data_IF_733760431146
#
_entry.id   IF_733760431146
#
_cell.length_a   1.000
_cell.length_b   1.000
_cell.length_c   1.000
_cell.angle_alpha   90.00
_cell.angle_beta   90.00
_cell.angle_gamma   90.00
#
_symmetry.space_group_name_H-M   'P 1'
#
loop_
_entity.id
_entity.type
_entity.pdbx_description
1 polymer ?
#
# COMPACT_ATOMS: atom_id res chain seq x y z
N UNK A 1 3.71 -0.47 -41.95
CA UNK A 1 2.51 -1.12 -41.08
C UNK A 1 2.76 -0.68 -39.60
N UNK A 2 1.45 0.25 -39.29
CA UNK A 2 1.78 0.97 -37.78
C UNK A 2 0.99 -0.24 -37.00
N UNK A 3 1.67 -0.93 -36.59
CA UNK A 3 0.81 -2.26 -35.21
C UNK A 3 0.78 -1.23 -34.15
N UNK A 4 -0.20 -1.01 -33.42
CA UNK A 4 -0.66 -0.43 -32.04
C UNK A 4 -0.47 -1.95 -31.29
N UNK A 5 0.02 -1.55 -29.83
CA UNK A 5 -0.10 -2.75 -29.01
C UNK A 5 -0.55 -2.07 -27.65
N UNK A 6 -1.28 -2.36 -27.07
CA UNK A 6 -1.78 -1.75 -25.69
C UNK A 6 -1.50 -3.35 -24.45
N UNK A 7 -1.13 -3.05 -23.63
CA UNK A 7 -0.76 -3.93 -22.65
C UNK A 7 -0.71 -3.11 -21.36
N UNK A 8 -1.80 -3.99 -20.29
CA UNK A 8 -2.23 -3.67 -18.86
C UNK A 8 -1.94 -4.44 -17.93
N UNK A 9 -1.19 -3.87 -16.69
CA UNK A 9 -1.06 -5.21 -16.14
C UNK A 9 -0.98 -4.30 -14.31
N UNK A 10 -2.20 -5.40 -13.50
CA UNK A 10 -2.74 -4.95 -12.30
C UNK A 10 -2.30 -5.72 -11.71
N UNK A 11 -1.53 -5.24 -10.70
CA UNK A 11 -1.23 -6.45 -9.36
C UNK A 11 -2.33 -5.76 -8.34
N UNK A 12 -2.70 -7.39 -7.30
CA UNK A 12 -3.40 -6.91 -6.19
C UNK A 12 -3.04 -7.67 -5.40
N UNK A 13 -2.68 -7.54 -4.12
CA UNK A 13 -1.73 -8.16 -3.18
C UNK A 13 -2.90 -8.22 -1.93
N UNK A 14 -2.92 -9.37 -0.93
CA UNK A 14 -3.62 -9.30 -0.12
C UNK A 14 -2.99 -9.38 0.95
N UNK A 15 -2.34 -8.84 2.05
CA UNK A 15 -1.51 -9.16 3.19
C UNK A 15 -1.96 -9.51 4.58
N UNK A 16 -2.44 -10.38 5.20
CA UNK A 16 -2.49 -10.62 6.34
C UNK A 16 -1.76 -10.90 7.78
N UNK A 17 -1.46 -10.62 8.17
CA UNK A 17 -0.21 -10.45 9.29
C UNK A 17 -0.57 -10.05 10.79
N UNK A 18 0.34 -10.46 11.42
CA UNK A 18 0.36 -10.25 12.99
C UNK A 18 1.72 -9.53 13.11
N UNK A 19 1.74 -8.76 14.24
CA UNK A 19 3.04 -7.98 14.35
C UNK A 19 2.83 -7.36 16.32
N UNK A 20 4.33 -7.14 16.50
CA UNK A 20 4.70 -6.27 17.79
C UNK A 20 4.79 -5.38 17.77
N UNK A 21 4.66 -4.01 18.55
CA UNK A 21 4.25 -3.03 18.46
C UNK A 21 5.24 -2.33 19.71
N UNK A 22 6.42 -1.90 19.49
CA UNK A 22 7.13 -1.04 20.81
C UNK A 22 6.88 0.49 20.41
N UNK A 23 6.80 1.56 21.27
CA UNK A 23 7.04 2.89 21.25
C UNK A 23 6.98 3.44 22.53
N UNK A 24 7.65 4.47 22.46
CA UNK A 24 6.91 6.10 23.72
C UNK A 24 6.55 6.88 23.02
N UNK A 25 5.34 7.02 23.85
CA UNK A 25 4.35 8.41 23.66
C UNK A 25 4.90 9.37 25.21
N UNK A 26 5.02 10.57 24.57
CA UNK A 26 5.29 11.44 25.08
C UNK A 26 4.30 12.93 25.00
N UNK A 27 4.12 13.30 26.15
CA UNK A 27 3.29 14.73 26.65
C UNK A 27 4.20 15.93 27.27
N UNK A 28 4.51 16.82 26.50
CA UNK A 28 5.03 18.08 27.61
C UNK A 28 3.68 19.39 27.82
N UNK A 29 3.71 19.75 28.70
CA UNK A 29 2.95 20.65 29.31
C UNK A 29 3.01 21.81 29.01
N UNK A 30 2.15 22.62 27.95
CA UNK A 30 2.29 23.97 27.97
C UNK A 30 1.71 25.03 28.33
N UNK A 31 0.65 26.11 27.57
CA UNK A 31 0.50 27.02 28.42
C UNK A 31 -1.48 26.57 28.21
N UNK A 32 -2.19 27.49 29.22
CA UNK A 32 -3.25 27.75 28.75
C UNK A 32 -3.93 26.20 28.57
N UNK A 33 -3.71 25.10 29.19
CA UNK A 33 -4.57 24.11 28.95
C UNK A 33 -4.02 22.77 27.94
N UNK A 34 -3.05 23.62 27.17
CA UNK A 34 -2.72 23.21 25.75
C UNK A 34 -1.43 22.63 26.01
N UNK A 35 -1.50 21.35 25.76
CA UNK A 35 -0.16 20.10 25.50
C UNK A 35 0.40 19.44 24.56
N UNK A 36 1.79 19.61 24.33
CA UNK A 36 2.20 18.68 22.82
C UNK A 36 2.04 17.51 23.10
N UNK A 37 2.38 16.49 22.18
CA UNK A 37 1.66 15.42 21.90
C UNK A 37 3.10 15.01 20.63
N UNK A 38 3.66 13.76 21.31
CA UNK A 38 4.56 12.96 20.33
C UNK A 38 5.00 11.48 20.40
N UNK A 39 4.27 10.81 19.58
CA UNK A 39 4.87 9.50 19.80
C UNK A 39 5.39 8.94 18.51
N UNK A 40 6.59 7.85 19.03
CA UNK A 40 7.43 7.25 18.08
C UNK A 40 6.95 5.61 18.31
N UNK A 41 7.04 5.03 17.44
CA UNK A 41 6.57 3.66 17.87
C UNK A 41 7.52 2.86 16.10
N UNK A 42 7.78 1.46 16.43
CA UNK A 42 8.22 1.03 15.61
C UNK A 42 7.62 -0.68 15.98
N UNK A 43 7.24 -1.20 14.61
CA UNK A 43 6.05 -2.23 14.15
C UNK A 43 7.06 -3.47 13.40
N UNK A 44 7.02 -4.67 13.71
CA UNK A 44 7.43 -5.99 13.33
C UNK A 44 6.28 -6.85 13.15
N UNK A 45 5.61 -6.70 11.67
CA UNK A 45 4.66 -7.57 10.82
C UNK A 45 4.81 -9.15 10.59
N UNK A 46 4.52 -10.45 10.66
CA UNK A 46 4.63 -11.20 10.13
C UNK A 46 3.58 -11.98 9.58
N UNK A 47 3.45 -12.39 8.82
CA UNK A 47 2.20 -12.72 8.10
C UNK A 47 1.90 -13.28 6.49
N UNK A 48 0.86 -13.28 5.68
CA UNK A 48 0.78 -14.12 3.99
C UNK A 48 0.69 -13.04 3.59
N UNK A 49 1.34 -13.23 2.52
CA UNK A 49 0.99 -12.25 0.91
C UNK A 49 0.52 -13.13 0.50
N UNK A 50 -0.40 -12.87 -0.55
CA UNK A 50 -1.30 -13.35 -1.42
C UNK A 50 -1.26 -12.35 -2.98
N UNK A 51 -0.03 -12.62 -3.97
CA UNK A 51 -0.38 -11.47 -4.87
C UNK A 51 -1.12 -12.33 -5.62
N UNK A 52 -2.10 -11.64 -6.56
CA UNK A 52 -2.50 -11.99 -8.15
C UNK A 52 -2.01 -11.00 -8.65
N UNK A 53 -1.90 -10.95 -10.13
CA UNK A 53 -1.47 -10.76 -11.29
C UNK A 53 -2.67 -10.40 -12.44
N UNK A 54 -2.98 -9.55 -13.04
CA UNK A 54 -4.18 -9.69 -14.14
C UNK A 54 -3.37 -8.90 -15.28
N UNK A 55 -3.38 -9.54 -16.44
CA UNK A 55 -2.43 -9.11 -17.46
C UNK A 55 -3.76 -9.17 -19.05
N UNK A 56 -3.66 -7.42 -19.23
CA UNK A 56 -4.70 -7.72 -20.52
C UNK A 56 -3.51 -7.07 -21.53
N UNK A 57 -3.83 -7.74 -22.88
CA UNK A 57 -3.00 -7.28 -23.97
C UNK A 57 -3.49 -7.23 -25.18
N UNK A 58 -3.61 -6.35 -25.45
CA UNK A 58 -4.74 -6.28 -27.09
C UNK A 58 -3.10 -5.46 -27.95
N UNK A 59 -3.61 -6.18 -29.29
CA UNK A 59 -3.11 -6.15 -30.46
C UNK A 59 -3.85 -5.98 -31.82
N UNK A 60 -3.78 -4.27 -32.55
CA UNK A 60 -4.41 -4.27 -34.02
C UNK A 60 -3.37 -4.47 -35.25
N UNK A 61 -3.82 -5.70 -35.89
CA UNK A 61 -2.97 -5.59 -36.88
C UNK A 61 -4.26 -5.45 -38.13
N UNK A 62 -3.22 -4.44 -38.38
CA UNK A 62 -4.41 -3.86 -39.75
C UNK A 62 -4.36 -4.86 -40.94
N UNK A 63 -3.81 -5.43 -41.50
CA UNK A 63 -3.99 -6.18 -42.44
C UNK A 63 -4.99 -6.95 -42.24
N UNK A 64 -5.01 -7.57 -41.25
CA UNK A 64 -6.22 -8.78 -41.44
C UNK A 64 -7.93 -8.39 -40.63
N UNK A 65 -7.70 -6.87 -40.10
CA UNK A 65 -8.85 -6.12 -39.64
C UNK A 65 -9.49 -6.83 -38.53
N UNK A 66 -8.28 -7.26 -37.65
CA UNK A 66 -8.95 -8.28 -36.39
C UNK A 66 -8.52 -7.66 -35.00
N UNK A 67 -9.01 -6.80 -34.20
CA UNK A 67 -8.29 -6.67 -32.71
C UNK A 67 -8.58 -8.21 -32.01
N UNK A 68 -7.08 -8.62 -31.45
CA UNK A 68 -6.75 -9.85 -30.54
C UNK A 68 -6.79 -9.45 -29.32
N UNK A 69 -7.66 -9.67 -28.06
CA UNK A 69 -7.46 -9.12 -26.60
C UNK A 69 -6.96 -10.78 -26.66
N UNK A 70 -6.16 -10.63 -25.38
CA UNK A 70 -5.78 -11.70 -24.37
C UNK A 70 -5.69 -11.70 -23.03
N UNK A 71 -6.23 -12.20 -22.44
CA UNK A 71 -6.03 -12.04 -20.57
C UNK A 71 -5.83 -13.16 -20.28
N UNK A 72 -4.82 -12.81 -19.18
CA UNK A 72 -4.16 -14.03 -18.49
C UNK A 72 -4.31 -13.50 -16.86
N UNK A 73 -4.53 -14.10 -16.58
CA UNK A 73 -4.52 -14.71 -14.69
C UNK A 73 -3.55 -15.23 -14.37
N UNK A 74 -2.32 -14.98 -13.25
CA UNK A 74 -1.69 -15.62 -12.62
C UNK A 74 -1.79 -15.47 -11.47
N UNK A 75 -2.37 -16.21 -10.74
CA UNK A 75 -1.94 -16.76 -9.05
C UNK A 75 -0.86 -17.12 -8.48
N UNK A 76 -0.14 -16.32 -8.01
CA UNK A 76 1.34 -16.70 -7.49
C UNK A 76 0.79 -17.32 -5.96
N UNK A 77 2.15 -18.69 -5.60
CA UNK A 77 1.89 -19.13 -4.53
C UNK A 77 2.04 -18.09 -3.42
N UNK A 78 1.24 -18.28 -1.81
CA UNK A 78 1.28 -17.69 -1.14
C UNK A 78 2.56 -17.19 -0.20
N UNK A 79 3.50 -16.85 0.75
CA UNK A 79 4.53 -16.66 1.02
C UNK A 79 4.43 -15.89 2.85
N UNK A 80 5.46 -16.20 3.28
CA UNK A 80 5.47 -15.64 4.15
C UNK A 80 6.56 -14.19 4.41
N UNK A 81 5.89 -13.11 4.69
CA UNK A 81 6.42 -12.27 4.86
C UNK A 81 6.63 -11.22 6.11
N UNK A 82 7.94 -10.78 6.47
CA UNK A 82 8.17 -9.99 7.20
C UNK A 82 7.92 -8.31 6.82
N UNK A 83 7.71 -7.51 7.55
CA UNK A 83 7.08 -6.25 7.26
C UNK A 83 7.60 -5.38 8.21
N UNK A 84 8.47 -4.63 8.55
CA UNK A 84 8.85 -3.70 9.69
C UNK A 84 7.86 -2.69 8.97
N UNK A 85 7.70 -1.74 9.92
CA UNK A 85 7.15 -1.11 9.85
C UNK A 85 7.66 0.33 11.08
N UNK A 86 6.95 1.87 11.21
CA UNK A 86 7.83 3.43 11.66
C UNK A 86 6.52 3.86 12.07
N UNK A 87 5.98 3.90 13.09
CA UNK A 87 4.37 5.31 12.90
C UNK A 87 5.39 6.44 13.90
N UNK A 88 5.19 7.75 13.44
CA UNK A 88 5.39 8.67 14.37
C UNK A 88 4.01 9.97 14.04
N UNK A 89 3.29 10.64 15.50
CA UNK A 89 2.92 10.89 15.92
C UNK A 89 3.28 12.26 15.89
N UNK A 90 2.45 13.54 16.13
CA UNK A 90 2.86 15.03 16.62
C UNK A 90 1.19 15.71 16.46
N UNK A 91 1.13 16.18 17.63
CA UNK A 91 -0.14 16.86 17.66
C UNK A 91 -0.15 18.08 19.22
N UNK A 92 -1.15 18.36 19.20
CA UNK A 92 -1.69 19.05 20.13
C UNK A 92 -3.09 18.48 20.88
N UNK A 93 -2.69 19.02 21.78
CA UNK A 93 -3.83 18.39 22.85
C UNK A 93 -4.28 19.29 23.84
N UNK A 94 -5.55 19.80 23.90
CA UNK A 94 -6.35 20.60 24.67
C UNK A 94 -7.08 19.64 25.72
N UNK A 95 -6.88 20.24 27.17
CA UNK A 95 -7.37 19.91 28.02
C UNK A 95 -8.22 20.41 29.25
N UNK A 96 -9.59 20.21 29.26
CA UNK A 96 -10.15 20.39 30.23
C UNK A 96 -11.26 19.95 31.15
N UNK A 97 -10.63 20.30 32.61
CA UNK A 97 -11.59 19.83 33.72
C UNK A 97 -12.89 20.30 33.80
N UNK A 98 -13.91 19.90 33.53
CA UNK A 98 -15.41 20.16 33.98
C UNK A 98 -16.02 20.28 35.20
N UNK A 99 -15.50 19.05 36.19
CA UNK A 99 -15.83 18.48 37.45
C UNK A 99 -14.48 18.01 38.09
N UNK A 100 -15.00 17.59 39.35
CA UNK A 100 -13.60 16.61 39.95
C UNK A 100 -13.25 15.56 39.28
N UNK A 101 -14.70 14.61 39.10
CA UNK A 101 -13.72 13.45 37.84
C UNK A 101 -14.20 13.17 36.10
N UNK A 102 -14.66 14.58 36.02
CA UNK A 102 -15.16 14.68 34.32
C UNK A 102 -13.66 15.47 33.77
N UNK A 103 -12.70 14.97 32.72
CA UNK A 103 -12.13 15.38 31.98
C UNK A 103 -12.27 15.39 30.32
N UNK A 104 -12.02 16.46 29.86
CA UNK A 104 -12.67 16.92 28.04
C UNK A 104 -10.88 17.01 27.51
N UNK A 105 -10.76 16.03 26.62
CA UNK A 105 -9.97 16.70 25.93
C UNK A 105 -9.64 15.80 24.27
N UNK A 106 -9.28 17.25 23.58
CA UNK A 106 -9.45 17.22 22.05
C UNK A 106 -7.65 17.18 21.57
N UNK A 107 -7.51 16.17 20.86
CA UNK A 107 -5.86 16.10 20.76
C UNK A 107 -6.17 16.12 19.12
N UNK A 108 -5.20 17.10 18.42
CA UNK A 108 -5.34 17.38 16.65
C UNK A 108 -3.75 17.16 16.39
N UNK A 109 -3.65 16.77 15.67
CA UNK A 109 -1.93 16.51 14.88
C UNK A 109 -2.15 15.74 13.62
N UNK A 110 -0.92 15.29 13.40
CA UNK A 110 -0.31 14.86 11.75
C UNK A 110 0.17 13.58 12.49
N UNK A 111 0.30 12.27 11.65
CA UNK A 111 0.34 11.13 11.88
C UNK A 111 0.94 10.36 10.44
N UNK A 112 2.12 10.00 10.93
CA UNK A 112 2.88 9.48 9.23
C UNK A 112 3.14 7.97 9.66
N UNK A 113 2.77 6.91 9.38
CA UNK A 113 3.47 5.24 9.11
C UNK A 113 3.65 4.79 7.89
N UNK A 114 5.26 4.40 8.24
CA UNK A 114 5.45 3.85 7.05
C UNK A 114 5.99 2.22 7.21
N UNK A 115 5.74 1.41 6.16
CA UNK A 115 5.85 -0.49 6.06
C UNK A 115 7.01 -0.43 5.11
N UNK A 116 7.87 -1.02 5.33
CA UNK A 116 9.33 -1.09 4.69
C UNK A 116 8.84 -2.65 3.80
N UNK A 117 9.42 -2.27 2.45
CA UNK A 117 8.96 -3.66 1.71
C UNK A 117 7.12 -4.28 1.56
N UNK A 118 6.65 -3.19 2.10
CA UNK A 118 5.23 -3.95 2.61
C UNK A 118 4.22 -4.31 1.00
N UNK A 119 4.71 -3.41 -0.04
CA UNK A 119 4.10 -3.70 -1.81
C UNK A 119 4.82 -4.62 -2.19
N UNK A 120 4.38 -5.62 -2.67
CA UNK A 120 4.84 -6.58 -3.82
C UNK A 120 4.09 -6.48 -4.86
N UNK A 121 5.00 -5.74 -6.20
CA UNK A 121 4.60 -6.09 -7.23
C UNK A 121 5.42 -7.15 -8.61
N UNK A 122 4.70 -7.17 -9.13
CA UNK A 122 5.30 -7.84 -10.39
C UNK A 122 6.05 -7.41 -11.93
N UNK A 123 6.35 -6.89 -12.13
CA UNK A 123 6.76 -6.21 -13.61
C UNK A 123 7.37 -6.61 -14.83
N UNK A 124 6.69 -7.07 -15.96
CA UNK A 124 7.26 -8.11 -17.12
C UNK A 124 8.62 -6.92 -17.26
N UNK A 125 9.47 -8.16 -17.57
CA UNK A 125 11.37 -8.06 -17.58
C UNK A 125 11.11 -7.91 -18.77
N UNK A 126 10.23 -8.67 -19.69
CA UNK A 126 10.21 -8.60 -21.14
C UNK A 126 8.97 -8.90 -21.95
N UNK A 127 8.28 -8.66 -22.85
CA UNK A 127 7.06 -8.72 -23.95
C UNK A 127 7.30 -8.65 -25.00
N UNK A 128 6.84 -9.97 -25.50
CA UNK A 128 7.16 -9.90 -26.98
C UNK A 128 6.09 -9.91 -27.65
N UNK A 129 6.13 -9.45 -28.75
CA UNK A 129 4.81 -8.92 -29.43
C UNK A 129 4.52 -10.30 -30.42
N UNK A 130 3.34 -11.46 -30.15
CA UNK A 130 3.05 -12.54 -30.69
C UNK A 130 2.83 -13.04 -32.71
N UNK A 131 3.87 -12.69 -32.69
CA UNK A 131 4.33 -12.94 -34.33
C UNK A 131 5.41 -13.60 -34.40
N UNK A 132 4.71 -15.00 -34.99
CA UNK A 132 4.91 -16.03 -35.65
C UNK A 132 4.05 -17.28 -36.50
N UNK A 133 3.10 -16.23 -37.15
CA UNK A 133 2.07 -17.29 -37.51
C UNK A 133 1.32 -16.60 -37.94
N UNK A 134 0.70 -16.34 -39.28
CA UNK A 134 -0.24 -15.37 -39.64
C UNK A 134 -1.73 -14.80 -39.36
N UNK A 135 -1.96 -15.55 -38.03
CA UNK A 135 -3.43 -15.53 -37.71
C UNK A 135 -3.08 -14.80 -35.83
N UNK A 136 -2.11 -14.27 -35.43
CA UNK A 136 -2.73 -13.96 -33.78
C UNK A 136 -1.66 -12.49 -33.71
N UNK A 137 -2.38 -11.44 -33.39
CA UNK A 137 -1.64 -10.09 -32.83
C UNK A 137 -1.79 -10.50 -31.08
N UNK A 138 -1.45 -11.46 -30.56
CA UNK A 138 -1.62 -11.72 -29.25
C UNK A 138 -0.22 -11.24 -28.69
N UNK A 139 0.00 -10.72 -27.56
CA UNK A 139 1.17 -10.62 -26.53
C UNK A 139 1.28 -10.86 -25.52
N UNK A 140 2.52 -11.69 -25.71
CA UNK A 140 2.75 -12.96 -24.10
C UNK A 140 3.61 -12.14 -23.14
N UNK A 141 3.68 -12.41 -21.85
CA UNK A 141 4.33 -11.81 -21.44
C UNK A 141 5.35 -13.07 -20.99
N UNK A 142 6.77 -12.90 -21.40
CA UNK A 142 7.39 -13.74 -21.06
C UNK A 142 8.85 -14.35 -19.57
N UNK A 143 8.29 -12.91 -18.89
CA UNK A 143 8.87 -13.17 -17.59
C UNK A 143 8.00 -11.99 -16.66
N UNK A 144 8.27 -12.35 -15.26
CA UNK A 144 7.99 -10.87 -14.59
C UNK A 144 8.69 -11.05 -13.48
N UNK A 145 9.38 -9.44 -13.09
CA UNK A 145 10.50 -9.98 -11.90
C UNK A 145 9.46 -9.17 -10.65
N UNK A 146 9.82 -9.61 -9.70
CA UNK A 146 8.89 -9.43 -8.42
C UNK A 146 9.93 -7.97 -8.06
N UNK A 147 9.47 -7.01 -7.76
CA UNK A 147 9.66 -5.53 -7.04
C UNK A 147 9.18 -5.88 -5.74
N UNK A 148 9.36 -5.48 -4.46
CA UNK A 148 9.40 -4.50 -3.40
C UNK A 148 9.37 -3.35 -3.36
N UNK A 149 8.30 -2.30 -3.01
CA UNK A 149 8.13 -0.97 -2.53
C UNK A 149 7.53 -1.10 -0.95
N UNK A 150 8.13 0.57 -0.74
CA UNK A 150 7.51 1.23 0.69
C UNK A 150 6.34 1.26 0.75
N UNK A 151 5.01 1.32 1.71
CA UNK A 151 4.19 1.66 1.71
C UNK A 151 3.85 2.98 2.53
N UNK A 152 3.53 3.76 2.45
CA UNK A 152 3.60 5.07 3.60
C UNK A 152 1.64 5.29 3.57
N UNK A 153 1.91 5.56 4.63
CA UNK A 153 0.15 6.07 5.26
C UNK A 153 0.92 7.56 6.09
N UNK A 154 -0.03 8.80 5.49
CA UNK A 154 0.27 9.56 6.09
C UNK A 154 -1.12 10.55 6.21
N UNK A 155 -1.39 11.09 7.27
CA UNK A 155 -2.45 12.47 7.61
C UNK A 155 -2.52 13.22 8.68
N UNK A 156 -3.79 14.12 8.22
CA UNK A 156 -4.40 14.73 9.94
C UNK A 156 -4.73 13.53 10.58
N UNK A 157 -5.07 14.15 11.95
CA UNK A 157 -5.71 12.89 12.80
C UNK A 157 -6.74 14.16 13.95
N UNK A 158 -7.49 13.58 14.70
CA UNK A 158 -8.53 14.38 15.20
C UNK A 158 -8.63 13.25 16.57
N UNK A 159 -8.86 13.46 17.81
CA UNK A 159 -8.83 12.27 19.19
C UNK A 159 -9.92 13.41 19.74
N UNK A 160 -10.70 12.63 20.53
CA UNK A 160 -11.69 12.92 21.17
C UNK A 160 -11.74 11.87 22.74
N UNK A 161 -11.69 12.53 23.92
CA UNK A 161 -11.72 11.38 24.85
C UNK A 161 -12.84 12.16 26.25
N UNK A 162 -13.18 11.17 26.80
CA UNK A 162 -14.07 11.86 27.68
C UNK A 162 -13.33 10.75 28.55
N UNK A 163 -12.90 11.37 29.87
CA UNK A 163 -12.66 10.57 30.94
C UNK A 163 -13.39 10.84 32.83
N UNK A 164 -14.51 10.29 32.67
CA UNK A 164 -14.70 9.85 34.40
C UNK A 164 -14.47 9.28 35.14
#
# INVERSE_FOLDING_TARGET
ILSSYSFSLKTRSKYNALGMRFGMEGEYQGFYNINFVGSLAGNLYIGKSKPRTYTTGAGNILEIGGISENYQYITHKKYTQVVPAVDAKLGVKYSKQFSNEKLFSLELGYMSSIYINAMQSYVPSTYVPGSLGIVSGSVFLQSLIKTTENFSLDGPYVTFSLKT
#
